data_IF_979061276679
#
_entry.id   IF_979061276679
#
_cell.length_a   1.000
_cell.length_b   1.000
_cell.length_c   1.000
_cell.angle_alpha   90.00
_cell.angle_beta   90.00
_cell.angle_gamma   90.00
#
_symmetry.space_group_name_H-M   'P 1'
#
loop_
_entity.id
_entity.type
_entity.pdbx_description
1 polymer ?
#
# COMPACT_ATOMS: atom_id res chain seq x y z
N UNK A 1 -29.34 -9.63 14.94
CA UNK A 1 -28.39 -8.89 15.75
C UNK A 1 -28.02 -8.01 14.63
N UNK A 2 -27.88 -6.79 13.94
CA UNK A 2 -27.13 -6.81 12.77
C UNK A 2 -25.63 -6.44 13.17
N UNK A 3 -24.92 -6.82 12.37
CA UNK A 3 -23.29 -6.46 12.28
C UNK A 3 -22.81 -5.13 11.43
N UNK A 4 -22.53 -4.10 11.97
CA UNK A 4 -22.53 -3.12 11.14
C UNK A 4 -21.08 -2.98 10.48
N UNK A 5 -20.95 -2.66 9.58
CA UNK A 5 -19.78 -2.65 8.51
C UNK A 5 -19.47 -1.52 8.13
N UNK A 6 -17.86 -1.08 8.27
CA UNK A 6 -17.51 0.66 7.80
C UNK A 6 -16.11 -0.14 6.71
N UNK A 7 -16.46 0.29 5.87
CA UNK A 7 -15.39 0.52 4.85
C UNK A 7 -14.54 1.93 5.11
N UNK A 8 -12.77 1.59 4.84
CA UNK A 8 -12.41 2.14 5.27
C UNK A 8 -10.91 2.26 4.25
N UNK A 9 -10.36 3.52 4.41
CA UNK A 9 -9.46 4.03 3.72
C UNK A 9 -8.01 3.07 4.13
N UNK A 10 -7.36 3.57 3.37
CA UNK A 10 -5.32 3.09 4.26
C UNK A 10 -4.59 4.03 5.37
N UNK A 11 -5.59 4.83 5.74
CA UNK A 11 -5.14 6.07 6.33
C UNK A 11 -6.08 6.42 7.82
N UNK A 12 -5.84 5.86 8.75
CA UNK A 12 -6.91 5.66 10.17
C UNK A 12 -6.42 7.10 10.86
N UNK A 13 -6.97 7.95 10.21
CA UNK A 13 -7.39 9.43 10.61
C UNK A 13 -9.01 9.07 10.29
N UNK A 14 -9.71 10.58 10.56
CA UNK A 14 -11.20 10.66 10.75
C UNK A 14 -11.81 9.39 10.19
N UNK A 15 -11.39 8.91 9.28
CA UNK A 15 -12.77 7.75 8.38
C UNK A 15 -11.88 6.27 9.31
N UNK A 16 -11.42 6.16 10.26
CA UNK A 16 -11.35 4.71 10.83
C UNK A 16 -12.07 4.28 11.78
N UNK A 17 -12.87 5.68 12.33
CA UNK A 17 -13.49 5.48 13.86
C UNK A 17 -14.13 3.92 13.70
N UNK A 18 -14.70 3.20 12.87
CA UNK A 18 -15.23 2.02 13.17
C UNK A 18 -14.80 1.25 13.72
N UNK A 19 -13.16 1.12 13.93
CA UNK A 19 -12.58 0.00 14.32
C UNK A 19 -12.04 0.35 16.08
N UNK A 20 -12.66 1.81 16.45
CA UNK A 20 -13.03 1.95 17.59
C UNK A 20 -14.19 1.65 18.33
N UNK A 21 -15.48 0.97 17.61
CA UNK A 21 -16.48 0.39 17.74
C UNK A 21 -16.31 -1.12 18.25
N UNK A 22 -16.37 -1.50 19.22
CA UNK A 22 -16.61 -2.92 19.70
C UNK A 22 -17.60 -3.92 18.90
N UNK A 23 -18.70 -3.67 18.75
CA UNK A 23 -19.93 -4.28 17.15
C UNK A 23 -19.86 -3.87 15.96
N UNK A 24 -18.44 -3.35 15.36
CA UNK A 24 -18.23 -2.89 13.81
C UNK A 24 -17.36 -4.03 13.76
N UNK A 25 -17.40 -4.79 12.51
CA UNK A 25 -16.30 -5.32 11.58
C UNK A 25 -15.89 -3.71 10.63
N UNK A 26 -14.95 -3.97 10.17
CA UNK A 26 -14.37 -2.63 10.05
C UNK A 26 -13.33 -4.07 8.53
N UNK A 27 -13.62 -3.00 7.46
CA UNK A 27 -13.19 -3.84 6.06
C UNK A 27 -12.47 -2.46 5.13
N UNK A 28 -11.19 -3.36 4.89
CA UNK A 28 -10.72 -2.62 3.76
C UNK A 28 -10.84 -2.97 2.31
N UNK A 29 -11.64 -2.50 1.65
CA UNK A 29 -12.21 -2.40 0.45
C UNK A 29 -11.50 -3.13 -1.01
N UNK A 30 -11.09 -3.42 -2.06
CA UNK A 30 -11.06 -3.76 -3.24
C UNK A 30 -10.29 -1.75 -4.03
N UNK A 31 -11.20 -1.35 -3.34
CA UNK A 31 -10.96 -0.09 -3.91
C UNK A 31 -9.82 0.62 -3.83
N UNK A 32 -9.33 0.40 -2.31
CA UNK A 32 -8.31 0.74 -1.54
C UNK A 32 -6.80 0.27 -2.00
N UNK A 33 -5.84 1.24 -2.10
CA UNK A 33 -4.42 0.86 -2.33
C UNK A 33 -3.43 0.63 -1.18
N UNK A 34 -2.98 -0.25 -0.68
CA UNK A 34 -2.68 -0.46 0.64
C UNK A 34 -0.87 -0.67 0.74
N UNK A 35 -0.84 -0.05 1.87
CA UNK A 35 0.61 -0.20 2.47
C UNK A 35 0.77 -0.52 3.73
N UNK A 36 1.77 -1.93 3.47
CA UNK A 36 2.09 -2.94 4.45
C UNK A 36 2.32 -2.33 5.61
N UNK A 37 3.53 -1.92 5.86
CA UNK A 37 4.20 -1.08 6.51
C UNK A 37 3.66 -0.12 7.19
N UNK A 38 2.74 0.69 6.80
CA UNK A 38 1.59 1.36 7.39
C UNK A 38 0.64 0.75 8.11
N UNK A 39 -0.01 0.16 7.55
CA UNK A 39 -1.52 -0.81 8.22
C UNK A 39 -0.29 -1.50 9.50
N UNK A 40 0.47 -2.27 9.57
CA UNK A 40 1.28 -3.01 10.65
C UNK A 40 1.62 -1.71 11.66
N UNK A 41 1.93 -0.36 11.17
CA UNK A 41 2.39 0.64 12.40
C UNK A 41 0.92 0.64 12.73
N UNK A 42 0.11 0.71 12.05
CA UNK A 42 -1.22 1.61 12.69
C UNK A 42 -1.75 0.69 13.47
N UNK A 43 -2.03 -0.73 13.53
CA UNK A 43 -2.30 -2.31 14.36
C UNK A 43 -1.76 -2.22 14.84
N UNK A 44 -0.45 -2.01 15.01
CA UNK A 44 0.37 -2.20 16.55
C UNK A 44 0.10 -0.99 17.30
N UNK A 45 -0.21 0.03 16.71
CA UNK A 45 -0.57 1.39 17.90
C UNK A 45 -1.92 1.06 18.22
N UNK A 46 -2.81 0.86 17.71
CA UNK A 46 -4.42 0.54 18.16
C UNK A 46 -4.51 -0.62 19.40
N UNK A 47 -3.70 -1.40 18.66
CA UNK A 47 -3.43 -2.99 19.67
C UNK A 47 -2.68 -2.53 21.17
N UNK A 48 -1.84 -1.61 21.12
CA UNK A 48 -0.88 -0.93 22.21
C UNK A 48 -2.05 -0.40 23.38
N UNK A 49 -3.21 0.14 22.56
CA UNK A 49 -4.20 1.04 23.31
C UNK A 49 -5.57 0.11 23.74
N UNK A 50 -5.46 -1.30 23.45
CA UNK A 50 -6.02 -2.44 24.13
C UNK A 50 -7.58 -2.63 22.73
N UNK A 51 -7.02 -1.93 21.59
CA UNK A 51 -8.14 -2.12 20.31
C UNK A 51 -7.67 -3.48 19.50
N UNK A 52 -8.51 -4.30 19.55
CA UNK A 52 -8.52 -5.90 19.62
C UNK A 52 -8.76 -5.69 17.53
N UNK A 53 -7.79 -4.93 17.03
CA UNK A 53 -7.65 -4.76 15.46
C UNK A 53 -7.82 -6.11 14.45
N UNK A 54 -6.65 -7.30 15.01
CA UNK A 54 -7.05 -8.24 14.27
C UNK A 54 -8.28 -8.85 14.37
N UNK A 55 -9.23 -8.82 15.64
CA UNK A 55 -10.47 -9.80 15.06
C UNK A 55 -11.11 -8.97 14.71
N UNK A 56 -11.06 -7.38 14.27
CA UNK A 56 -12.35 -6.62 13.77
C UNK A 56 -12.24 -6.07 12.41
N UNK A 57 -10.84 -6.42 12.07
CA UNK A 57 -10.17 -5.65 10.37
C UNK A 57 -10.23 -7.15 9.23
N UNK A 58 -10.90 -6.92 8.33
CA UNK A 58 -11.09 -7.53 7.14
C UNK A 58 -10.43 -6.92 6.15
N UNK A 59 -9.36 -7.75 5.28
CA UNK A 59 -8.94 -7.32 4.11
C UNK A 59 -9.28 -7.99 2.70
N UNK A 60 -9.48 -6.62 1.62
CA UNK A 60 -9.62 -7.96 0.62
C UNK A 60 -8.39 -8.30 -0.07
N UNK A 61 -8.15 -9.27 0.09
CA UNK A 61 -7.35 -10.00 -1.51
C UNK A 61 -6.97 -8.93 -2.57
N UNK A 62 -8.39 -8.06 -3.09
CA UNK A 62 -7.98 -7.46 -4.44
C UNK A 62 -7.72 -6.48 -4.03
N UNK A 63 -6.97 -5.81 -2.75
CA UNK A 63 -6.28 -4.53 -2.95
C UNK A 63 -4.93 -4.80 -3.64
N UNK A 64 -4.49 -3.50 -4.44
CA UNK A 64 -3.64 -3.47 -4.68
C UNK A 64 -2.22 -3.03 -3.37
N UNK A 65 -1.21 -3.45 -3.76
CA UNK A 65 -0.04 -2.81 -2.57
C UNK A 65 0.40 -1.56 -2.73
N UNK A 66 0.94 -0.70 -2.12
CA UNK A 66 1.96 0.48 -2.26
C UNK A 66 3.32 -0.30 -1.83
N UNK A 67 4.45 0.20 -2.71
CA UNK A 67 5.42 -0.59 -2.22
C UNK A 67 6.52 0.23 -2.88
N UNK A 68 7.98 0.38 -1.70
CA UNK A 68 8.90 1.78 -2.01
C UNK A 68 9.27 1.76 -3.44
N UNK A 69 8.65 1.47 -4.40
CA UNK A 69 8.85 2.05 -5.76
C UNK A 69 7.98 2.76 -6.40
N UNK A 70 6.62 2.49 -5.60
CA UNK A 70 5.47 3.58 -5.71
C UNK A 70 5.72 4.94 -5.19
N UNK A 71 6.36 4.96 -3.65
CA UNK A 71 6.98 5.96 -2.80
C UNK A 71 8.20 7.03 -3.72
N UNK A 72 8.91 6.27 -4.34
CA UNK A 72 10.30 6.54 -4.96
C UNK A 72 9.73 7.49 -5.75
N UNK A 73 8.42 6.97 -7.12
CA UNK A 73 8.16 7.72 -8.34
C UNK A 73 7.17 8.33 -7.78
N UNK A 74 6.54 8.57 -6.83
CA UNK A 74 5.38 9.97 -6.68
C UNK A 74 6.49 11.03 -6.68
N UNK A 75 7.64 10.86 -5.29
CA UNK A 75 8.59 11.87 -5.14
C UNK A 75 9.39 12.25 -5.92
N UNK A 76 9.71 11.45 -7.31
CA UNK A 76 10.43 11.26 -8.15
C UNK A 76 9.45 12.52 -9.62
N UNK A 77 8.38 12.36 -9.74
CA UNK A 77 7.53 12.77 -10.78
C UNK A 77 7.15 14.48 -10.03
N UNK A 78 7.20 14.30 -8.73
CA UNK A 78 6.71 15.69 -7.96
C UNK A 78 8.35 17.15 -8.20
N UNK A 79 8.94 16.50 -7.87
CA UNK A 79 10.44 16.72 -8.15
C UNK A 79 10.33 16.91 -9.88
N UNK A 80 9.95 16.38 -10.26
CA UNK A 80 9.98 16.31 -11.97
C UNK A 80 9.22 17.89 -12.64
N UNK A 81 8.03 17.80 -11.92
CA UNK A 81 6.93 18.54 -12.25
C UNK A 81 7.59 20.21 -11.74
N UNK A 82 8.76 20.35 -10.64
CA UNK A 82 8.64 21.40 -10.18
C UNK A 82 7.95 22.69 -10.00
N UNK A 83 7.99 23.83 -10.51
CA UNK A 83 6.58 24.79 -9.85
C UNK A 83 5.20 24.01 -10.25
N UNK A 84 5.14 23.05 -11.28
CA UNK A 84 3.89 22.73 -11.48
C UNK A 84 3.77 21.37 -11.02
N UNK A 85 4.28 21.18 -9.50
CA UNK A 85 3.87 19.98 -8.65
C UNK A 85 2.44 20.38 -8.16
N UNK A 86 2.17 19.17 -8.20
CA UNK A 86 0.41 18.42 -7.74
C UNK A 86 0.31 19.11 -6.29
N UNK A 87 1.16 18.67 -5.40
CA UNK A 87 1.05 18.35 -3.68
C UNK A 87 0.97 17.55 -3.43
N UNK A 88 1.46 16.58 -4.14
CA UNK A 88 1.11 15.17 -3.52
C UNK A 88 1.36 14.69 -2.34
N UNK A 89 0.56 13.49 -1.67
CA UNK A 89 1.36 13.45 -0.20
C UNK A 89 2.43 12.76 0.03
N UNK A 90 3.66 12.04 -1.06
CA UNK A 90 4.47 11.77 -1.56
C UNK A 90 4.08 9.66 -0.51
N UNK A 91 3.10 9.26 -0.80
CA UNK A 91 3.04 8.03 -0.42
C UNK A 91 3.07 7.17 -1.25
N UNK A 92 3.07 7.38 -2.63
CA UNK A 92 2.55 6.53 -3.96
C UNK A 92 1.68 5.60 -4.03
N UNK A 93 0.34 6.76 -3.60
CA UNK A 93 -0.93 6.64 -3.91
C UNK A 93 -1.35 6.78 -5.50
N UNK A 94 -0.57 7.39 -6.45
CA UNK A 94 -1.18 7.72 -7.33
C UNK A 94 -0.46 6.57 -8.60
N UNK A 95 1.14 6.37 -8.44
CA UNK A 95 1.49 5.32 -8.66
C UNK A 95 0.56 3.78 -8.58
N UNK A 96 0.36 3.94 -7.18
CA UNK A 96 -0.37 2.56 -6.50
C UNK A 96 -1.55 2.37 -7.74
N UNK A 97 -2.69 3.53 -8.16
CA UNK A 97 -3.28 3.16 -8.76
C UNK A 97 -3.31 3.22 -10.20
N UNK A 98 -2.08 4.01 -10.95
CA UNK A 98 -1.67 3.46 -12.17
C UNK A 98 -1.64 2.32 -12.37
N UNK A 99 -0.41 1.59 -11.51
CA UNK A 99 0.12 0.05 -11.78
C UNK A 99 -1.51 -0.81 -11.91
N UNK A 100 -2.45 -0.55 -10.92
CA UNK A 100 -3.74 -1.44 -10.46
C UNK A 100 -4.27 -0.96 -12.08
N UNK A 101 -4.92 0.62 -12.80
CA UNK A 101 -5.66 0.10 -13.98
C UNK A 101 -4.29 0.12 -15.00
N UNK A 102 -2.84 -0.41 -15.06
CA UNK A 102 -2.58 -0.99 -15.68
C UNK A 102 -2.19 -2.34 -16.03
N UNK A 103 -2.95 -3.08 -15.16
CA UNK A 103 -3.25 -4.10 -14.48
C UNK A 103 -1.50 -5.44 -14.33
N UNK A 104 -0.71 -4.83 -13.96
CA UNK A 104 0.82 -4.40 -13.61
C UNK A 104 1.02 -5.11 -11.83
N UNK A 105 0.01 -4.04 -11.35
CA UNK A 105 0.31 -4.12 -9.85
C UNK A 105 -0.23 -4.82 -9.28
N UNK A 106 0.69 -5.40 -8.26
CA UNK A 106 0.70 -6.55 -7.18
C UNK A 106 -0.61 -6.48 -6.29
N UNK A 107 -0.83 -7.37 -5.89
CA UNK A 107 -2.10 -7.46 -4.48
C UNK A 107 -1.81 -8.22 -3.69
N UNK A 108 -2.42 -7.78 -2.63
CA UNK A 108 -2.66 -8.70 -1.79
C UNK A 108 -3.02 -10.00 -1.32
N UNK A 109 -3.61 -10.54 -2.67
CA UNK A 109 -3.71 -11.73 -2.46
C UNK A 109 -2.71 -12.61 -3.23
N UNK A 110 -1.91 -11.73 -3.74
CA UNK A 110 -0.12 -12.68 -4.93
C UNK A 110 0.74 -12.77 -3.26
N UNK A 111 0.58 -12.46 -2.07
CA UNK A 111 1.30 -12.38 -0.90
C UNK A 111 0.92 -14.07 -0.34
N UNK A 112 -0.39 -14.49 -0.97
CA UNK A 112 -0.08 -16.17 -0.64
C UNK A 112 0.81 -16.86 -1.33
N UNK A 113 1.12 -16.45 -2.12
CA UNK A 113 1.91 -17.63 -3.09
C UNK A 113 3.16 -16.64 -3.46
N UNK A 114 4.46 -16.84 -1.90
CA UNK A 114 5.63 -16.26 -2.00
C UNK A 114 6.58 -16.53 -3.52
N UNK A 115 5.92 -17.70 -4.23
CA UNK A 115 7.38 -17.69 -4.87
C UNK A 115 6.59 -17.25 -6.73
N UNK A 116 5.77 -17.34 -6.66
CA UNK A 116 5.13 -16.35 -7.67
C UNK A 116 5.00 -14.25 -7.37
N UNK A 117 5.08 -14.14 -6.32
CA UNK A 117 5.14 -12.66 -5.54
C UNK A 117 6.19 -12.24 -6.06
N UNK A 118 7.66 -13.19 -5.59
CA UNK A 118 8.86 -12.95 -5.66
C UNK A 118 9.28 -12.39 -7.42
N UNK A 119 8.80 -13.44 -8.22
CA UNK A 119 8.78 -13.11 -9.48
C UNK A 119 8.12 -11.59 -10.17
N UNK A 120 7.23 -11.50 -9.69
CA UNK A 120 6.00 -10.28 -10.38
C UNK A 120 7.10 -9.34 -9.79
N UNK A 121 7.11 -9.63 -8.93
CA UNK A 121 7.94 -8.70 -8.08
C UNK A 121 9.26 -7.68 -8.38
N UNK A 122 10.04 -9.00 -9.12
CA UNK A 122 11.03 -8.52 -9.72
C UNK A 122 11.24 -7.59 -11.19
N UNK A 123 9.92 -8.27 -11.83
CA UNK A 123 9.63 -7.75 -13.44
C UNK A 123 9.50 -6.19 -13.21
N UNK A 124 8.55 -5.78 -12.29
CA UNK A 124 7.73 -4.75 -11.75
C UNK A 124 8.76 -3.37 -11.43
N UNK A 125 9.66 -4.07 -10.39
CA UNK A 125 10.82 -3.34 -9.64
C UNK A 125 11.72 -3.25 -11.12
N UNK A 126 12.26 -3.98 -11.59
CA UNK A 126 12.96 -3.49 -12.93
C UNK A 126 12.03 -2.64 -13.86
N UNK A 127 11.16 -2.64 -14.11
CA UNK A 127 10.45 -1.50 -14.96
C UNK A 127 10.24 -0.36 -14.34
N UNK A 128 10.16 -0.36 -13.00
CA UNK A 128 10.02 0.65 -12.50
C UNK A 128 11.66 1.48 -12.41
N UNK A 129 12.31 1.18 -11.73
CA UNK A 129 14.22 0.94 -11.61
C UNK A 129 14.62 1.83 -13.20
N UNK A 130 14.09 1.17 -14.29
CA UNK A 130 14.58 1.69 -15.82
C UNK A 130 14.39 2.92 -15.70
N UNK A 131 12.79 3.44 -15.31
CA UNK A 131 12.36 5.01 -15.33
C UNK A 131 12.86 5.86 -14.27
N UNK A 132 13.33 5.09 -12.86
CA UNK A 132 14.20 5.85 -12.02
C UNK A 132 15.67 6.19 -12.10
N UNK A 133 15.70 5.79 -12.39
CA UNK A 133 17.16 5.53 -12.81
C UNK A 133 17.49 6.31 -14.25
N UNK A 134 16.70 5.88 -14.94
CA UNK A 134 16.71 6.12 -16.73
C UNK A 134 16.48 7.56 -17.02
N UNK A 135 15.15 7.92 -16.03
CA UNK A 135 14.52 9.21 -16.74
C UNK A 135 14.66 10.21 -15.94
N UNK A 136 14.33 9.83 -14.35
CA UNK A 136 14.32 10.52 -13.41
C UNK A 136 15.46 10.92 -12.70
N UNK A 137 16.49 9.80 -13.07
CA UNK A 137 18.00 10.27 -12.25
C UNK A 137 17.83 9.82 -10.85
N UNK A 138 17.15 9.22 -10.28
CA UNK A 138 17.01 8.37 -9.15
C UNK A 138 17.94 7.44 -8.89
N UNK A 139 17.89 7.39 -7.47
CA UNK A 139 18.32 6.02 -7.10
C UNK A 139 17.38 4.55 -7.36
N UNK A 140 17.76 3.40 -7.73
CA UNK A 140 17.36 2.51 -7.71
C UNK A 140 16.55 1.75 -6.61
N UNK A 141 15.03 0.97 -6.78
CA UNK A 141 14.44 0.85 -5.18
C UNK A 141 14.84 -0.65 -4.82
N UNK A 142 16.04 -1.35 -4.20
CA UNK A 142 16.47 -2.52 -3.96
C UNK A 142 15.32 -3.72 -3.84
N UNK A 143 15.51 -4.49 -4.69
CA UNK A 143 14.33 -5.86 -5.11
C UNK A 143 14.69 -6.46 -3.88
N UNK A 144 15.43 -6.81 -3.18
CA UNK A 144 15.57 -7.77 -2.00
C UNK A 144 15.52 -7.47 -0.73
N UNK A 145 15.53 -6.31 -0.36
CA UNK A 145 15.21 -5.18 0.51
C UNK A 145 13.36 -5.34 0.52
N UNK A 146 12.86 -5.37 -0.54
CA UNK A 146 11.48 -4.58 -1.09
C UNK A 146 10.90 -6.04 -0.65
N UNK A 147 11.07 -7.03 -1.11
CA UNK A 147 11.07 -8.73 -0.58
C UNK A 147 11.03 -8.83 0.43
N UNK A 148 11.99 -9.33 1.42
CA UNK A 148 12.76 -8.94 3.00
C UNK A 148 11.57 -8.21 3.55
N UNK A 149 11.08 -6.89 3.13
CA UNK A 149 10.56 -6.38 4.15
C UNK A 149 8.51 -6.56 3.96
N UNK A 150 8.85 -6.90 2.74
CA UNK A 150 7.36 -7.30 2.38
C UNK A 150 6.94 -9.05 2.98
N UNK A 151 7.59 -9.74 2.87
CA UNK A 151 7.60 -11.07 3.40
C UNK A 151 7.64 -11.11 4.89
N UNK A 152 8.36 -10.38 5.66
CA UNK A 152 8.37 -10.86 6.84
C UNK A 152 7.28 -10.82 7.96
#
# INVERSE_FOLDING_TARGET
MGKNVVVLGTQWGDEGKGILRENVTSIIGNGVVLAPDALMKEMGELEARGIPVRERLLLSEACPLILPYHVALDNAREKARGAKAIGTTGRGIGPAYEDKVARRGLRVGDLFDKDTFAVKLKDIIDYHNFQLVNYYKVDAVDYQKTLDDVLA
#
